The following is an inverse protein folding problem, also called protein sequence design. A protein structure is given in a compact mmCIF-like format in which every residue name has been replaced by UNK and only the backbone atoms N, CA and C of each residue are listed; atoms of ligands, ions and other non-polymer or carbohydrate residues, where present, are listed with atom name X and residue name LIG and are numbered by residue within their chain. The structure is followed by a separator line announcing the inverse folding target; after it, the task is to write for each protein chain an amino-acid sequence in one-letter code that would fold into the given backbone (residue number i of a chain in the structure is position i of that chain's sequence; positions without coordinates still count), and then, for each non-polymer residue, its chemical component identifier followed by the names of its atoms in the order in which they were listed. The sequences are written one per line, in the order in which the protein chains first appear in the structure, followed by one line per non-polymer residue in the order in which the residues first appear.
data_IF_225775992182
#
_entry.id   IF_225775992182
#
_cell.length_a   1.000
_cell.length_b   1.000
_cell.length_c   1.000
_cell.angle_alpha   90.00
_cell.angle_beta   90.00
_cell.angle_gamma   90.00
#
_symmetry.space_group_name_H-M   'P 1'
#
loop_
_entity.id
_entity.type
_entity.pdbx_description
1 polymer ?
#
# COMPACT_ATOMS: atom_id res chain seq x y z
N UNK A 1 -2.33 1.04 -1.30
CA UNK A 1 -1.38 0.14 -1.65
C UNK A 1 -0.48 1.24 -0.62
N UNK A 2 0.40 0.91 0.58
CA UNK A 2 1.62 1.62 1.26
C UNK A 2 1.87 2.70 0.98
N UNK A 3 1.81 3.65 1.58
CA UNK A 3 2.09 5.11 0.71
C UNK A 3 3.69 5.47 1.25
N UNK A 4 4.54 4.93 0.32
CA UNK A 4 5.80 4.97 0.28
C UNK A 4 6.42 6.04 -1.08
N UNK A 5 7.63 6.64 -1.25
CA UNK A 5 7.64 7.30 -1.82
C UNK A 5 7.44 7.11 -3.65
N UNK A 6 7.43 5.86 -3.83
CA UNK A 6 7.34 4.84 -4.95
C UNK A 6 5.82 5.19 -5.27
N UNK A 7 5.36 4.48 -4.37
CA UNK A 7 3.89 4.02 -4.33
C UNK A 7 2.86 5.41 -4.48
N UNK A 8 3.64 6.94 -4.60
CA UNK A 8 2.86 7.94 -4.28
C UNK A 8 3.01 8.56 -6.22
N UNK A 9 4.68 7.61 -6.37
CA UNK A 9 4.85 8.27 -8.31
C UNK A 9 3.68 7.35 -8.83
N UNK A 10 3.79 5.77 -8.84
CA UNK A 10 2.49 4.59 -8.69
C UNK A 10 1.04 5.25 -8.71
N UNK A 11 0.81 5.84 -8.06
CA UNK A 11 -0.35 5.97 -7.76
C UNK A 11 -1.21 7.25 -8.67
N UNK A 12 -0.22 8.00 -8.89
CA UNK A 12 -0.45 8.82 -9.84
C UNK A 12 -0.44 8.52 -11.77
N UNK A 13 0.81 7.54 -11.81
CA UNK A 13 0.50 7.04 -13.55
C UNK A 13 -1.21 6.03 -13.34
N UNK A 14 -1.46 5.42 -12.12
CA UNK A 14 -2.86 4.60 -12.27
C UNK A 14 -3.81 5.69 -11.99
N UNK A 15 -3.63 6.15 -11.61
CA UNK A 15 -4.87 7.43 -11.97
C UNK A 15 -4.83 8.19 -12.84
N UNK A 16 -3.75 8.38 -13.17
CA UNK A 16 -3.99 9.09 -14.95
C UNK A 16 -4.41 7.86 -15.96
N UNK A 17 -4.39 6.98 -15.60
CA UNK A 17 -5.16 5.72 -16.92
C UNK A 17 -6.25 5.22 -16.12
N UNK A 18 -7.24 5.96 -15.09
CA UNK A 18 -8.61 6.33 -14.61
C UNK A 18 -8.71 4.54 -13.16
N UNK A 19 -7.65 4.45 -13.30
CA UNK A 19 -7.91 3.10 -11.99
C UNK A 19 -7.84 4.15 -10.52
N UNK A 20 -8.70 4.00 -9.42
CA UNK A 20 -9.07 4.58 -8.72
C UNK A 20 -7.90 3.80 -7.47
N UNK A 21 -6.63 4.45 -7.31
CA UNK A 21 -5.14 4.16 -5.88
C UNK A 21 -6.02 5.14 -5.01
N UNK A 22 -5.88 4.20 -3.71
CA UNK A 22 -6.06 4.37 -2.24
C UNK A 22 -4.32 4.19 -1.80
N UNK A 23 -3.72 5.21 -1.39
CA UNK A 23 -2.64 4.99 -0.03
C UNK A 23 -2.93 4.89 1.02
N UNK A 24 -2.82 4.01 1.51
CA UNK A 24 -2.53 3.80 2.90
C UNK A 24 -1.40 4.36 4.12
N UNK A 25 -1.42 4.93 5.12
CA UNK A 25 -0.14 4.97 5.44
C UNK A 25 0.41 3.92 6.02
N UNK A 26 2.00 3.88 6.14
CA UNK A 26 2.42 3.14 6.76
C UNK A 26 2.37 2.87 8.21
N UNK A 27 1.88 4.25 8.59
CA UNK A 27 1.55 3.78 10.24
C UNK A 27 0.48 2.66 10.56
N UNK A 28 -0.65 3.02 9.71
CA UNK A 28 -1.63 1.81 9.46
C UNK A 28 -1.29 0.90 9.44
N UNK A 29 -0.66 0.37 8.47
CA UNK A 29 0.29 -1.09 7.65
C UNK A 29 0.96 -1.29 8.90
N UNK A 30 1.83 -1.12 9.07
CA UNK A 30 2.33 -1.62 10.37
C UNK A 30 2.25 -2.63 11.43
N UNK A 31 0.96 -1.98 12.33
CA UNK A 31 0.57 -3.06 12.97
C UNK A 31 -0.05 -4.68 12.76
N UNK A 32 -0.19 -4.57 11.15
CA UNK A 32 -1.03 -5.82 10.54
C UNK A 32 0.18 -6.61 9.72
N UNK A 33 1.43 -6.10 9.58
CA UNK A 33 2.37 -6.76 8.95
C UNK A 33 2.74 -8.22 9.69
N UNK A 34 2.66 -9.34 9.14
CA UNK A 34 3.14 -10.19 9.98
C UNK A 34 4.43 -10.63 9.59
N UNK A 35 5.34 -11.08 10.57
CA UNK A 35 7.00 -11.31 10.56
C UNK A 35 7.21 -11.89 9.53
N UNK A 36 8.76 -11.74 9.26
CA UNK A 36 9.06 -11.43 7.95
C UNK A 36 8.42 -11.28 6.60
N UNK A 37 9.22 -10.04 6.38
CA UNK A 37 9.25 -8.85 5.41
C UNK A 37 8.42 -9.49 3.61
N UNK A 38 8.20 -9.89 3.47
CA UNK A 38 7.72 -10.32 1.89
C UNK A 38 6.14 -9.43 1.34
N UNK A 39 6.10 -9.63 0.28
CA UNK A 39 5.25 -8.76 -0.62
C UNK A 39 3.58 -9.20 -0.36
N UNK A 40 3.59 -10.72 0.37
CA UNK A 40 2.25 -11.47 0.01
C UNK A 40 1.88 -10.93 1.56
N UNK A 41 2.89 -10.77 2.43
CA UNK A 41 2.24 -10.19 4.68
C UNK A 41 1.96 -8.66 3.94
N UNK A 42 2.77 -8.03 3.16
CA UNK A 42 2.67 -6.84 2.88
C UNK A 42 1.28 -6.29 1.98
N UNK A 43 0.61 -6.90 0.91
CA UNK A 43 -0.43 -7.01 0.54
C UNK A 43 -1.38 -7.73 1.43
N UNK A 44 -1.03 -8.65 2.00
CA UNK A 44 -2.36 -8.73 3.51
C UNK A 44 -2.41 -7.39 4.36
N UNK A 45 -1.21 -6.95 4.78
CA UNK A 45 -1.34 -5.73 5.79
C UNK A 45 -1.72 -4.42 5.25
N UNK A 46 -1.98 -4.27 3.73
CA UNK A 46 -2.47 -2.80 3.00
C UNK A 46 -3.86 -3.40 3.12
N UNK A 47 -4.95 -4.62 2.67
CA UNK A 47 -5.63 -4.65 2.44
C UNK A 47 -6.99 -4.73 3.89
N UNK A 48 -6.09 -5.37 5.02
CA UNK A 48 -6.32 -4.97 6.74
C UNK A 48 -6.61 -3.71 7.12
N UNK A 49 -5.81 -2.73 6.54
CA UNK A 49 -6.00 -1.27 7.22
C UNK A 49 -6.18 -0.37 6.31
N UNK A 50 -6.90 -1.03 5.61
CA UNK A 50 -7.66 -0.12 3.87
C UNK A 50 -9.13 -0.34 4.90
#
# INVERSE_FOLDING_TARGET
MEACSSAHHWARQFQAIGIEVKLVSPHYVKPFVKTNKNDRNDAEAIVEAA
#
